data_IF_394088527572
#
_entry.id   IF_394088527572
#
_cell.length_a   1.000
_cell.length_b   1.000
_cell.length_c   1.000
_cell.angle_alpha   90.00
_cell.angle_beta   90.00
_cell.angle_gamma   90.00
#
_symmetry.space_group_name_H-M   'P 1'
#
loop_
_entity.id
_entity.type
_entity.pdbx_description
1 polymer ?
#
# COMPACT_ATOMS: atom_id res chain seq x y z
N UNK A 1 21.42 -21.41 69.93
CA UNK A 1 21.96 -21.15 70.34
C UNK A 1 23.52 -20.55 70.03
N UNK A 2 23.27 -18.84 70.06
CA UNK A 2 23.73 -18.76 71.82
C UNK A 2 23.23 -17.22 71.41
N UNK A 3 23.06 -16.33 72.61
CA UNK A 3 22.96 -14.83 72.83
C UNK A 3 24.41 -13.99 72.97
N UNK A 4 23.78 -13.09 72.80
CA UNK A 4 24.82 -12.05 73.50
C UNK A 4 24.82 -10.63 73.17
N UNK A 5 24.18 -9.24 73.59
CA UNK A 5 23.34 -8.86 74.38
C UNK A 5 25.30 -7.44 74.77
N UNK A 6 24.66 -6.56 75.02
CA UNK A 6 25.10 -5.27 75.87
C UNK A 6 26.75 -5.00 74.65
N UNK A 7 26.82 -3.20 74.70
CA UNK A 7 26.16 -2.36 76.02
C UNK A 7 26.66 -1.13 75.07
N UNK A 8 26.03 0.60 75.26
CA UNK A 8 26.72 1.23 75.63
C UNK A 8 27.44 2.22 74.68
N UNK A 9 27.06 3.55 74.43
CA UNK A 9 27.68 4.23 73.21
C UNK A 9 27.11 6.11 73.45
N UNK A 10 26.44 6.27 74.20
CA UNK A 10 25.68 7.77 73.95
C UNK A 10 27.11 8.54 73.80
N UNK A 11 27.41 9.33 72.41
CA UNK A 11 28.10 10.52 72.33
C UNK A 11 27.11 11.52 71.54
N UNK A 12 26.73 12.69 72.73
CA UNK A 12 26.66 14.06 72.41
C UNK A 12 27.73 14.32 71.31
N UNK A 13 27.39 14.59 70.30
CA UNK A 13 28.16 15.71 69.14
C UNK A 13 27.67 17.01 68.99
N UNK A 14 28.08 18.03 69.20
CA UNK A 14 27.70 19.37 69.60
C UNK A 14 26.66 20.08 67.85
N UNK A 15 26.00 20.84 67.73
CA UNK A 15 25.71 21.71 67.47
C UNK A 15 26.73 22.61 66.57
N UNK A 16 27.24 22.48 65.80
CA UNK A 16 27.64 23.84 64.91
C UNK A 16 28.52 23.45 63.70
N UNK A 17 27.67 23.72 62.73
CA UNK A 17 27.83 24.83 61.49
C UNK A 17 27.18 24.47 60.37
N UNK A 18 26.82 25.36 60.47
CA UNK A 18 25.50 25.62 59.22
C UNK A 18 26.82 26.39 57.68
N UNK A 19 26.90 24.79 56.80
CA UNK A 19 27.55 24.69 55.28
C UNK A 19 26.34 25.14 54.66
N UNK A 20 26.25 26.54 54.53
CA UNK A 20 25.14 27.25 53.43
C UNK A 20 25.38 26.19 51.81
N UNK A 21 24.53 25.60 52.19
CA UNK A 21 24.02 24.84 50.92
C UNK A 21 23.76 25.96 49.52
N UNK A 22 24.74 25.84 48.48
CA UNK A 22 24.61 26.84 47.56
C UNK A 22 24.14 26.03 46.89
N UNK A 23 22.64 26.23 46.64
CA UNK A 23 21.94 25.45 45.57
C UNK A 23 22.11 26.11 44.43
N UNK A 24 23.43 25.06 43.61
CA UNK A 24 23.31 25.10 42.13
C UNK A 24 22.33 24.82 41.64
N UNK A 25 21.55 25.71 41.47
CA UNK A 25 20.30 25.83 40.06
C UNK A 25 20.77 24.70 38.80
N UNK A 26 20.49 23.54 38.87
CA UNK A 26 20.49 22.74 37.59
C UNK A 26 19.18 23.15 36.86
N UNK A 27 19.53 23.02 35.38
CA UNK A 27 18.39 23.62 34.52
C UNK A 27 17.80 21.79 34.45
N UNK A 28 16.62 22.30 34.98
CA UNK A 28 15.79 20.90 34.62
C UNK A 28 15.56 20.47 33.44
N UNK A 29 16.20 19.83 32.75
CA UNK A 29 16.86 19.28 31.35
C UNK A 29 14.69 18.98 31.12
N UNK A 30 13.87 19.59 30.68
CA UNK A 30 12.99 19.32 30.12
C UNK A 30 13.08 17.96 28.63
N UNK A 31 12.58 17.22 29.05
CA UNK A 31 12.61 16.13 27.80
C UNK A 31 12.25 16.94 26.46
N UNK A 32 13.13 17.23 25.72
CA UNK A 32 12.40 17.47 24.06
C UNK A 32 11.71 16.98 24.09
N UNK A 33 10.28 17.36 23.93
CA UNK A 33 9.29 16.13 23.03
C UNK A 33 9.53 16.16 21.28
N UNK A 34 10.26 15.39 21.22
CA UNK A 34 10.85 14.89 19.66
C UNK A 34 9.46 14.82 18.99
N UNK A 35 9.38 15.57 18.13
CA UNK A 35 8.21 16.22 17.53
C UNK A 35 8.15 15.13 16.23
N UNK A 36 6.95 14.32 16.61
CA UNK A 36 6.64 13.12 15.23
C UNK A 36 6.46 13.50 14.15
N UNK A 37 7.69 13.92 13.35
CA UNK A 37 7.46 14.00 12.44
C UNK A 37 6.33 13.41 11.38
N UNK A 38 4.97 14.74 11.67
CA UNK A 38 4.11 13.31 10.51
C UNK A 38 3.98 13.37 9.45
N UNK A 39 3.89 11.85 9.33
CA UNK A 39 3.98 11.29 7.62
C UNK A 39 2.86 12.14 6.66
N UNK A 40 3.49 12.74 5.94
CA UNK A 40 2.86 13.81 4.60
C UNK A 40 1.94 12.75 3.64
N UNK A 41 0.94 12.01 4.34
CA UNK A 41 0.17 11.18 3.90
C UNK A 41 -1.37 11.44 4.62
N UNK A 42 -2.42 11.12 3.37
CA UNK A 42 -3.59 10.97 3.68
C UNK A 42 -4.25 9.65 4.74
N UNK A 43 -4.79 10.02 5.56
CA UNK A 43 -4.91 8.54 6.62
C UNK A 43 -5.16 7.41 5.48
N UNK A 44 -6.54 7.88 4.85
CA UNK A 44 -6.62 6.90 4.01
C UNK A 44 -5.76 6.47 2.87
N UNK A 45 -4.74 7.18 2.26
CA UNK A 45 -3.26 6.52 1.98
C UNK A 45 -2.43 5.34 2.58
N UNK A 46 -2.31 6.01 4.22
CA UNK A 46 -1.82 5.01 4.67
C UNK A 46 -2.53 3.85 5.27
N UNK A 47 -3.46 3.51 5.49
CA UNK A 47 -4.80 2.40 5.62
C UNK A 47 -4.73 1.63 4.63
N UNK A 48 -4.75 1.99 3.28
CA UNK A 48 -4.17 0.90 2.10
C UNK A 48 -3.06 1.01 1.83
N UNK A 49 -1.92 1.53 2.21
CA UNK A 49 -0.96 0.82 2.51
C UNK A 49 -0.23 0.07 3.45
N UNK A 50 -0.96 0.02 4.47
CA UNK A 50 -0.18 -0.63 5.48
C UNK A 50 -1.62 -1.66 5.77
N UNK A 51 -2.45 -2.21 5.04
CA UNK A 51 -3.85 -3.11 5.08
C UNK A 51 -4.32 -3.14 3.36
N UNK A 52 -3.54 -3.25 3.01
CA UNK A 52 -3.70 -3.34 1.12
C UNK A 52 -5.13 -4.59 0.74
N UNK A 53 -6.00 -4.08 0.35
CA UNK A 53 -7.17 -5.14 0.10
C UNK A 53 -7.08 -5.89 -1.19
N UNK A 54 -7.54 -7.03 -1.14
CA UNK A 54 -7.47 -8.10 -2.09
C UNK A 54 -5.90 -8.01 -3.44
N UNK A 55 -4.73 -7.97 -2.22
CA UNK A 55 -3.26 -8.71 -2.87
C UNK A 55 -3.53 -9.76 -3.13
N UNK A 56 -2.94 -10.64 -4.43
CA UNK A 56 -2.97 -11.53 -4.55
C UNK A 56 -2.79 -11.90 -6.63
N UNK A 57 -2.77 -12.97 -6.48
CA UNK A 57 -3.05 -13.74 -8.27
C UNK A 57 -4.00 -14.41 -8.03
N UNK A 58 -4.91 -14.55 -9.18
CA UNK A 58 -5.94 -15.39 -10.18
C UNK A 58 -5.11 -16.58 -11.15
N UNK A 59 -5.31 -17.70 -11.64
CA UNK A 59 -4.95 -17.55 -12.96
C UNK A 59 -5.56 -17.62 -14.12
N UNK A 60 -4.65 -17.77 -14.83
CA UNK A 60 -4.50 -16.54 -16.23
C UNK A 60 -5.23 -17.83 -17.20
N UNK A 61 -5.40 -19.06 -17.09
CA UNK A 61 -5.70 -19.77 -17.76
C UNK A 61 -7.41 -20.17 -18.06
N UNK A 62 -8.04 -18.94 -17.10
CA UNK A 62 -9.52 -19.22 -17.13
C UNK A 62 -9.70 -18.13 -17.92
N UNK A 63 -10.79 -18.36 -18.75
CA UNK A 63 -11.51 -17.87 -19.83
C UNK A 63 -12.50 -16.27 -19.30
N UNK A 64 -13.15 -16.56 -18.14
CA UNK A 64 -13.79 -15.47 -16.80
C UNK A 64 -12.48 -14.58 -16.38
N UNK A 65 -11.61 -14.69 -16.25
CA UNK A 65 -10.35 -13.63 -16.33
C UNK A 65 -9.61 -13.59 -16.59
N UNK A 66 -9.96 -11.89 -16.87
CA UNK A 66 -8.74 -10.55 -17.60
C UNK A 66 -7.81 -10.08 -17.06
N UNK A 67 -6.57 -10.16 -17.64
CA UNK A 67 -5.55 -9.52 -16.88
C UNK A 67 -4.37 -8.55 -17.14
N UNK A 68 -4.41 -7.41 -16.73
CA UNK A 68 -3.39 -6.19 -17.43
C UNK A 68 -2.44 -6.24 -16.63
N UNK A 69 -1.26 -6.00 -17.58
CA UNK A 69 -0.09 -5.55 -16.67
C UNK A 69 0.39 -4.29 -17.69
N UNK A 70 0.59 -3.13 -16.48
CA UNK A 70 0.87 -1.89 -16.90
C UNK A 70 2.18 -1.21 -16.02
N UNK A 71 2.51 -0.24 -16.99
CA UNK A 71 3.95 0.47 -16.04
C UNK A 71 4.63 -0.51 -16.45
N UNK A 72 6.35 0.26 -16.43
CA UNK A 72 7.86 -0.13 -16.72
C UNK A 72 8.36 0.19 -15.65
N UNK A 73 9.40 -0.98 -15.85
CA UNK A 73 10.30 -1.17 -14.60
C UNK A 73 10.99 0.06 -14.41
N UNK A 74 11.22 1.11 -15.76
CA UNK A 74 12.45 1.47 -15.38
C UNK A 74 12.19 3.37 -14.68
N UNK A 75 10.23 3.61 -14.47
CA UNK A 75 9.49 4.33 -13.89
C UNK A 75 9.61 4.24 -12.52
N UNK A 76 10.02 2.76 -12.08
CA UNK A 76 9.98 2.37 -10.62
C UNK A 76 8.30 1.79 -10.11
N UNK A 77 7.73 1.82 -11.22
CA UNK A 77 6.09 1.61 -11.02
C UNK A 77 5.18 0.34 -12.04
N UNK A 78 5.24 -0.75 -11.70
CA UNK A 78 4.76 -1.39 -12.40
C UNK A 78 3.11 -2.38 -11.30
N UNK A 79 2.32 -2.40 -12.47
CA UNK A 79 1.07 -3.15 -11.92
C UNK A 79 0.52 -4.09 -12.68
N UNK A 80 0.41 -5.20 -12.05
CA UNK A 80 -0.48 -6.66 -12.36
C UNK A 80 -2.30 -6.12 -12.07
N UNK A 81 -3.03 -6.43 -12.63
CA UNK A 81 -4.43 -6.08 -12.47
C UNK A 81 -5.04 -7.42 -12.47
N UNK A 82 -5.45 -8.33 -11.99
CA UNK A 82 -6.63 -9.52 -12.53
C UNK A 82 -7.89 -9.06 -11.80
N UNK A 83 -8.67 -9.19 -12.95
CA UNK A 83 -10.22 -9.43 -12.74
C UNK A 83 -11.38 -10.71 -12.82
N UNK A 84 -11.88 -11.10 -12.26
CA UNK A 84 -12.66 -12.29 -12.63
C UNK A 84 -14.22 -11.82 -12.86
N UNK A 85 -14.81 -12.41 -14.29
CA UNK A 85 -15.87 -11.66 -14.51
C UNK A 85 -17.01 -12.67 -14.76
N UNK A 86 -17.92 -12.43 -14.03
CA UNK A 86 -19.33 -13.32 -13.59
C UNK A 86 -20.20 -13.98 -15.09
N UNK A 87 -21.32 -14.46 -15.31
CA UNK A 87 -21.98 -15.15 -16.44
C UNK A 87 -22.70 -13.63 -16.83
N UNK A 88 -23.13 -12.85 -15.77
CA UNK A 88 -23.90 -11.50 -15.31
C UNK A 88 -23.03 -10.01 -16.52
N UNK A 89 -21.99 -10.77 -16.71
CA UNK A 89 -20.93 -9.44 -17.46
C UNK A 89 -20.53 -8.50 -15.91
N UNK A 90 -20.61 -9.15 -14.53
CA UNK A 90 -20.05 -7.98 -12.86
C UNK A 90 -19.02 -8.69 -12.96
N UNK A 91 -18.37 -7.79 -12.07
CA UNK A 91 -17.01 -7.99 -11.86
C UNK A 91 -17.03 -8.95 -10.08
N UNK A 92 -16.58 -10.00 -10.17
CA UNK A 92 -17.15 -10.64 -9.12
C UNK A 92 -16.23 -10.64 -8.09
N UNK A 93 -15.24 -10.73 -8.71
CA UNK A 93 -13.68 -11.11 -7.63
C UNK A 93 -12.34 -10.02 -8.57
N UNK A 94 -11.84 -9.33 -7.53
CA UNK A 94 -10.59 -8.17 -8.26
C UNK A 94 -9.14 -8.82 -7.24
N UNK A 95 -7.71 -9.28 -7.87
CA UNK A 95 -6.34 -9.51 -7.44
C UNK A 95 -6.03 -8.40 -8.36
N UNK A 96 -4.86 -8.27 -7.03
CA UNK A 96 -3.65 -6.93 -7.88
C UNK A 96 -2.28 -7.68 -7.10
N UNK A 97 -1.31 -7.63 -7.83
CA UNK A 97 -0.03 -6.80 -7.78
C UNK A 97 0.59 -6.06 -7.75
N UNK A 98 1.36 -4.64 -7.26
CA UNK A 98 2.47 -3.64 -7.58
C UNK A 98 3.12 -3.60 -7.12
N UNK A 99 4.15 -2.86 -7.94
CA UNK A 99 6.05 -2.70 -7.21
C UNK A 99 5.27 -1.20 -7.66
N UNK A 100 5.84 -0.45 -6.46
CA UNK A 100 5.79 1.27 -6.33
C UNK A 100 5.83 2.19 -5.46
N UNK A 101 5.48 3.00 -5.69
CA UNK A 101 5.55 4.01 -4.27
C UNK A 101 4.34 3.53 -3.41
N UNK A 102 4.53 4.06 -2.04
CA UNK A 102 3.31 3.96 -1.25
C UNK A 102 1.71 4.60 -1.46
N UNK A 103 2.13 5.32 -2.60
CA UNK A 103 0.83 6.01 -3.20
C UNK A 103 0.55 4.81 -4.04
N UNK A 104 1.20 4.29 -4.86
CA UNK A 104 0.86 3.33 -6.10
C UNK A 104 0.30 2.52 -5.81
N UNK A 105 0.92 1.70 -4.21
CA UNK A 105 0.10 0.72 -3.40
C UNK A 105 -1.51 1.34 -2.79
N UNK A 106 -1.15 2.46 -2.28
CA UNK A 106 -2.76 2.85 -2.00
C UNK A 106 -3.80 2.79 -3.09
N UNK A 107 -3.60 3.47 -4.40
CA UNK A 107 -4.01 3.81 -5.73
C UNK A 107 -4.52 2.47 -6.63
N UNK A 108 -3.88 1.34 -6.24
CA UNK A 108 -4.08 -0.12 -6.67
C UNK A 108 -5.28 -0.56 -5.53
N UNK A 109 -5.05 -0.81 -4.81
CA UNK A 109 -5.81 -1.74 -3.13
C UNK A 109 -7.62 -0.59 -2.95
N UNK A 110 -7.45 0.69 -3.80
CA UNK A 110 -8.70 1.19 -3.51
C UNK A 110 -9.25 1.27 -4.67
N UNK A 111 -8.83 1.05 -5.68
CA UNK A 111 -9.39 0.66 -7.02
C UNK A 111 -9.66 -0.73 -7.20
N UNK A 112 -8.96 -1.82 -6.19
CA UNK A 112 -9.65 -3.08 -6.25
C UNK A 112 -11.09 -3.16 -5.93
N UNK A 113 -11.02 -2.70 -4.74
CA UNK A 113 -12.87 -1.95 -3.66
C UNK A 113 -13.70 -1.40 -4.84
N UNK A 114 -13.02 -0.42 -5.51
CA UNK A 114 -14.31 0.19 -6.35
C UNK A 114 -14.76 -0.23 -7.46
N UNK A 115 -13.49 -1.59 -8.35
CA UNK A 115 -14.07 -1.72 -9.20
C UNK A 115 -15.20 -3.19 -9.24
N UNK A 116 -15.15 -3.66 -7.96
CA UNK A 116 -15.47 -5.20 -7.31
C UNK A 116 -17.21 -4.71 -7.54
N UNK A 117 -17.90 -5.95 -7.81
CA UNK A 117 -19.22 -5.24 -8.03
C UNK A 117 -20.14 -4.79 -9.31
N UNK A 118 -19.50 -3.99 -10.28
CA UNK A 118 -19.58 -2.98 -10.92
C UNK A 118 -19.38 -4.33 -12.23
N UNK A 119 -20.50 -3.00 -13.04
CA UNK A 119 -20.30 -3.83 -14.24
C UNK A 119 -18.79 -3.87 -15.25
N UNK A 120 -18.88 -4.71 -16.70
CA UNK A 120 -17.27 -4.04 -16.82
C UNK A 120 -17.48 -2.43 -17.51
N UNK A 121 -18.92 -2.02 -18.26
CA UNK A 121 -18.55 -0.75 -18.69
C UNK A 121 -18.45 0.56 -17.79
N UNK A 122 -19.39 -0.04 -16.66
CA UNK A 122 -19.14 0.52 -15.56
C UNK A 122 -17.41 1.19 -14.81
N UNK A 123 -17.20 -0.45 -14.64
CA UNK A 123 -15.50 -0.07 -14.50
C UNK A 123 -14.65 0.69 -15.69
N UNK A 124 -14.63 0.45 -16.52
CA UNK A 124 -14.37 1.65 -17.94
C UNK A 124 -14.07 2.69 -17.91
N UNK A 125 -15.64 3.21 -17.11
CA UNK A 125 -15.77 4.91 -16.87
C UNK A 125 -14.94 5.07 -15.67
N UNK A 126 -14.55 4.65 -14.47
CA UNK A 126 -13.93 5.11 -13.80
C UNK A 126 -12.49 5.53 -14.28
N UNK A 127 -12.48 6.65 -13.45
CA UNK A 127 -11.35 7.83 -13.92
C UNK A 127 -10.33 7.69 -12.73
N UNK A 128 -8.96 8.50 -12.79
CA UNK A 128 -7.45 9.20 -12.43
C UNK A 128 -8.60 9.77 -11.26
N UNK A 129 -9.12 10.60 -11.49
CA UNK A 129 -9.36 12.27 -10.83
C UNK A 129 -10.10 11.50 -9.44
N UNK A 130 -11.29 10.69 -10.21
CA UNK A 130 -12.00 9.75 -8.85
C UNK A 130 -11.31 9.04 -7.61
N UNK A 131 -10.56 8.48 -8.23
CA UNK A 131 -9.29 7.73 -7.25
C UNK A 131 -8.24 9.29 -6.25
N UNK A 132 -7.98 9.61 -7.13
CA UNK A 132 -7.07 10.71 -6.53
C UNK A 132 -7.52 11.61 -5.91
N UNK A 133 -9.20 11.98 -6.45
CA UNK A 133 -10.19 12.77 -5.21
C UNK A 133 -9.90 11.99 -3.67
N UNK A 134 -10.52 10.60 -4.08
CA UNK A 134 -10.69 9.79 -2.78
C UNK A 134 -9.20 9.87 -1.51
N UNK A 135 -8.57 9.36 -2.13
CA UNK A 135 -7.39 9.29 -1.86
C UNK A 135 -6.24 10.53 -1.66
N UNK A 136 -6.95 12.13 -1.41
CA UNK A 136 -6.68 12.88 -1.44
C UNK A 136 -5.22 13.38 -1.77
N UNK A 137 -4.32 12.85 -3.02
CA UNK A 137 -2.76 12.52 -3.41
C UNK A 137 -2.99 13.99 -4.19
N UNK A 138 -1.69 14.72 -3.58
CA UNK A 138 -0.99 15.82 -4.20
C UNK A 138 -0.62 15.44 -5.60
N UNK A 139 -0.67 16.78 -6.68
CA UNK A 139 0.00 16.58 -7.86
C UNK A 139 0.93 15.95 -8.20
N UNK A 140 1.71 16.03 -7.59
CA UNK A 140 2.68 15.07 -7.61
C UNK A 140 2.64 13.74 -7.81
N UNK A 141 1.81 13.56 -7.12
CA UNK A 141 2.01 11.25 -7.20
C UNK A 141 0.42 11.44 -7.99
N UNK A 142 0.05 12.02 -8.84
CA UNK A 142 -1.23 11.73 -9.90
C UNK A 142 -1.05 10.53 -11.23
N UNK A 143 0.24 10.16 -10.88
CA UNK A 143 0.92 9.24 -12.37
C UNK A 143 0.09 7.60 -11.87
N UNK A 144 0.27 7.76 -10.16
CA UNK A 144 -0.11 6.30 -9.42
C UNK A 144 -1.86 6.26 -9.71
N UNK A 145 -2.83 7.33 -9.74
CA UNK A 145 -4.01 7.29 -10.20
C UNK A 145 -4.26 6.69 -11.71
N UNK A 146 -3.10 7.53 -12.66
CA UNK A 146 -3.43 7.39 -13.78
C UNK A 146 -2.74 5.85 -14.43
N UNK A 147 -1.95 5.25 -13.64
CA UNK A 147 -1.27 3.47 -13.32
C UNK A 147 -2.25 2.90 -13.10
N UNK A 148 -3.44 3.15 -12.34
CA UNK A 148 -4.57 2.34 -11.82
C UNK A 148 -6.01 2.49 -12.98
N UNK A 149 -6.37 3.28 -13.46
CA UNK A 149 -7.15 3.93 -14.53
C UNK A 149 -6.72 2.60 -15.39
N UNK A 150 -5.37 2.55 -16.08
CA UNK A 150 -4.93 1.90 -17.07
C UNK A 150 -4.89 0.57 -16.89
N UNK A 151 -4.50 0.49 -15.96
CA UNK A 151 -4.85 -1.02 -15.32
C UNK A 151 -6.35 -1.79 -15.59
N UNK A 152 -7.20 -0.78 -15.16
CA UNK A 152 -9.02 -1.70 -15.45
C UNK A 152 -8.74 -1.73 -16.73
N UNK A 153 -8.45 -0.71 -18.06
CA UNK A 153 -8.74 -0.73 -19.28
C UNK A 153 -8.10 -2.39 -19.95
N UNK A 154 -6.78 -2.48 -19.41
CA UNK A 154 -5.93 -3.42 -19.85
C UNK A 154 -6.90 -4.69 -19.47
N UNK A 155 -6.93 -4.98 -18.18
CA UNK A 155 -7.53 -5.99 -17.61
C UNK A 155 -9.30 -6.20 -18.56
N UNK A 156 -9.57 -5.06 -18.67
CA UNK A 156 -10.99 -5.24 -19.38
C UNK A 156 -10.62 -5.40 -21.07
N UNK A 157 -9.82 -5.21 -21.36
CA UNK A 157 -9.68 -5.29 -23.16
C UNK A 157 -8.79 -6.98 -22.92
N UNK A 158 -8.08 -7.04 -21.98
CA UNK A 158 -7.67 -9.01 -21.99
C UNK A 158 -9.00 -9.78 -22.03
N UNK A 159 -9.91 -9.20 -21.24
CA UNK A 159 -11.08 -10.45 -20.95
C UNK A 159 -11.87 -10.35 -22.58
N UNK A 160 -11.77 -9.09 -23.12
CA UNK A 160 -13.01 -8.99 -24.25
C UNK A 160 -11.88 -9.71 -25.36
N UNK A 161 -10.77 -9.56 -25.34
CA UNK A 161 -9.81 -9.91 -26.73
C UNK A 161 -9.88 -11.79 -26.28
N UNK A 162 -9.87 -12.32 -25.30
CA UNK A 162 -10.11 -14.04 -25.05
C UNK A 162 -11.60 -14.13 -25.33
N UNK A 163 -12.58 -13.48 -25.51
CA UNK A 163 -13.78 -14.01 -25.32
C UNK A 163 -13.95 -13.94 -27.31
N UNK A 164 -13.69 -12.70 -28.06
CA UNK A 164 -13.49 -12.94 -29.35
C UNK A 164 -12.51 -13.66 -30.03
N UNK A 165 -11.59 -14.14 -29.37
CA UNK A 165 -10.53 -15.25 -29.89
C UNK A 165 -11.42 -16.73 -29.78
N UNK A 166 -12.17 -16.62 -28.03
CA UNK A 166 -13.13 -17.72 -28.52
C UNK A 166 -13.88 -18.29 -29.37
N UNK A 167 -14.25 -16.83 -30.09
CA UNK A 167 -15.41 -17.29 -31.39
C UNK A 167 -14.50 -17.19 -32.19
N UNK A 168 -13.00 -17.16 -32.81
CA UNK A 168 -12.37 -17.25 -34.11
C UNK A 168 -11.56 -18.38 -33.82
N UNK A 169 -11.07 -19.18 -32.93
CA UNK A 169 -10.26 -20.58 -33.01
C UNK A 169 -11.48 -21.50 -33.71
N UNK A 170 -11.68 -21.41 -34.59
CA UNK A 170 -12.11 -21.93 -36.02
C UNK A 170 -10.90 -22.11 -37.19
N UNK A 171 -9.77 -21.06 -36.87
CA UNK A 171 -8.60 -21.06 -37.77
C UNK A 171 -7.25 -20.95 -37.12
N UNK A 172 -6.58 -22.03 -37.46
CA UNK A 172 -5.12 -21.92 -37.17
C UNK A 172 -4.27 -21.05 -36.78
N UNK A 173 -3.18 -21.18 -35.77
CA UNK A 173 -1.86 -20.56 -35.10
C UNK A 173 -1.20 -20.95 -36.53
N UNK A 174 0.00 -19.51 -36.99
CA UNK A 174 1.25 -20.10 -37.72
C UNK A 174 1.93 -19.38 -36.70
N UNK A 175 2.73 -19.58 -35.89
CA UNK A 175 4.18 -18.72 -35.69
C UNK A 175 4.62 -18.39 -36.58
N UNK A 176 4.81 -17.35 -36.68
CA UNK A 176 6.10 -16.31 -37.33
C UNK A 176 7.77 -17.07 -36.57
N UNK A 177 8.28 -17.45 -38.04
CA UNK A 177 9.66 -17.46 -37.96
C UNK A 177 10.63 -16.37 -38.33
N UNK A 178 11.56 -15.62 -37.23
CA UNK A 178 12.33 -14.58 -37.72
C UNK A 178 12.94 -14.35 -38.73
N UNK A 179 13.00 -13.86 -39.54
CA UNK A 179 13.85 -13.74 -40.70
C UNK A 179 14.70 -12.63 -40.75
N UNK A 180 16.33 -13.16 -40.30
CA UNK A 180 17.29 -11.90 -39.90
C UNK A 180 18.27 -11.38 -41.27
N UNK A 181 18.07 -10.43 -41.40
CA UNK A 181 18.81 -10.25 -42.89
C UNK A 181 20.52 -9.83 -42.64
N UNK A 182 20.84 -9.97 -43.46
CA UNK A 182 22.51 -10.01 -43.41
C UNK A 182 22.66 -8.62 -44.45
#
# INVERSE_FOLDING_TARGET
>A
MFKTGFTTGLRTINASTLRTARAINAPRLTPAFSAVTTRFYHPKVIDHYTNPRNVGSMDKTLETVGTGLVGAPACGDVMKLQIQVGEDGTIEDVRFKTFGCGSAIASSSYMTELVRGKSLEEAAKIRNTEIAKELSLPPVKLHCSMLAEDAIKAAIKDYQSKRTKGTVLGGGAKSQETVATA
#
